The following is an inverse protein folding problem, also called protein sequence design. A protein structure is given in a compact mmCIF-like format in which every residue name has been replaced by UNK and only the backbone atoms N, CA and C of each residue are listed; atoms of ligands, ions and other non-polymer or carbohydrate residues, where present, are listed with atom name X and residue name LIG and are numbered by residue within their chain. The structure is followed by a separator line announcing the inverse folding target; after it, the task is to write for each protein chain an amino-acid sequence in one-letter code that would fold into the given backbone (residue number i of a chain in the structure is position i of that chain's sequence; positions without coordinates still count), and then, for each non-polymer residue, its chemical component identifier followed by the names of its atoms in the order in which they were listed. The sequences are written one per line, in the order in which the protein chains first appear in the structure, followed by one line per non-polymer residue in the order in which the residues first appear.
data_IF_459697586935
#
_entry.id   IF_459697586935
#
_cell.length_a   1.000
_cell.length_b   1.000
_cell.length_c   1.000
_cell.angle_alpha   90.00
_cell.angle_beta   90.00
_cell.angle_gamma   90.00
#
_symmetry.space_group_name_H-M   'P 1'
#
loop_
_entity.id
_entity.type
_entity.pdbx_description
1 polymer ?
#
# COMPACT_ATOMS: atom_id res chain seq x y z
N UNK A 1 -68.65 -13.25 -53.30
CA UNK A 1 -68.31 -13.98 -52.16
C UNK A 1 -66.71 -13.80 -52.28
N UNK A 2 -66.23 -12.81 -51.85
CA UNK A 2 -64.88 -12.51 -51.70
C UNK A 2 -64.23 -13.19 -50.73
N UNK A 3 -63.14 -13.67 -51.20
CA UNK A 3 -61.94 -14.55 -50.42
C UNK A 3 -60.96 -13.37 -50.59
N UNK A 4 -60.62 -12.50 -50.14
CA UNK A 4 -59.12 -11.38 -49.20
C UNK A 4 -57.94 -12.45 -48.82
N UNK A 5 -56.68 -12.70 -49.63
CA UNK A 5 -55.83 -13.79 -49.64
C UNK A 5 -55.06 -12.38 -48.84
N UNK A 6 -54.93 -12.53 -47.22
CA UNK A 6 -54.32 -11.69 -46.51
C UNK A 6 -52.86 -12.20 -46.82
N UNK A 7 -52.00 -11.76 -47.37
CA UNK A 7 -50.13 -12.14 -47.77
C UNK A 7 -49.29 -11.68 -45.92
N UNK A 8 -49.05 -12.23 -45.25
CA UNK A 8 -48.50 -11.79 -43.98
C UNK A 8 -46.89 -11.83 -44.91
N UNK A 9 -46.31 -10.70 -44.60
CA UNK A 9 -44.71 -10.35 -44.59
C UNK A 9 -44.37 -10.63 -43.64
N UNK A 10 -43.44 -11.54 -43.35
CA UNK A 10 -42.51 -11.71 -42.34
C UNK A 10 -41.49 -10.71 -42.23
N UNK A 11 -41.36 -9.43 -41.53
CA UNK A 11 -40.28 -9.06 -41.15
C UNK A 11 -39.30 -9.42 -40.89
N UNK A 12 -37.89 -10.01 -40.52
CA UNK A 12 -36.83 -10.64 -39.99
C UNK A 12 -36.39 -9.64 -39.37
N UNK A 13 -36.58 -9.14 -38.39
CA UNK A 13 -35.31 -8.11 -37.85
C UNK A 13 -34.05 -8.85 -37.15
N UNK A 14 -33.10 -8.57 -37.92
CA UNK A 14 -31.48 -9.05 -37.44
C UNK A 14 -31.18 -8.34 -36.56
N UNK A 15 -30.93 -8.60 -35.27
CA UNK A 15 -30.62 -7.67 -33.84
C UNK A 15 -29.02 -8.24 -34.12
N UNK A 16 -28.09 -7.06 -34.59
CA UNK A 16 -26.85 -7.26 -34.37
C UNK A 16 -26.49 -6.95 -32.96
N UNK A 17 -25.81 -7.77 -32.64
CA UNK A 17 -25.62 -8.38 -30.85
C UNK A 17 -24.21 -7.96 -31.10
N UNK A 18 -24.52 -6.85 -30.62
CA UNK A 18 -22.44 -6.37 -31.09
C UNK A 18 -21.97 -6.58 -29.47
N UNK A 19 -21.40 -8.01 -29.57
CA UNK A 19 -20.98 -8.43 -28.11
C UNK A 19 -19.72 -7.77 -27.93
N UNK A 20 -19.87 -7.03 -26.51
CA UNK A 20 -18.62 -6.30 -25.57
C UNK A 20 -17.63 -7.41 -24.98
N UNK A 21 -16.40 -7.20 -25.33
CA UNK A 21 -15.69 -7.83 -25.74
C UNK A 21 -14.51 -7.08 -23.88
N UNK A 22 -14.36 -7.69 -23.39
CA UNK A 22 -13.49 -6.91 -22.09
C UNK A 22 -12.61 -7.43 -22.68
N UNK A 23 -11.04 -7.01 -23.02
CA UNK A 23 -9.73 -7.46 -23.24
C UNK A 23 -8.66 -6.65 -22.08
N UNK A 24 -7.70 -7.66 -21.85
CA UNK A 24 -6.86 -7.08 -20.86
C UNK A 24 -5.71 -5.66 -21.96
N UNK A 25 -6.18 -4.88 -20.28
CA UNK A 25 -5.00 -3.60 -20.27
C UNK A 25 -3.94 -4.14 -20.21
N UNK A 26 -2.84 -3.14 -20.53
CA UNK A 26 -1.33 -3.30 -19.30
C UNK A 26 -1.43 -3.52 -18.28
N UNK A 27 -0.81 -4.32 -17.46
CA UNK A 27 -1.10 -4.47 -16.23
C UNK A 27 -0.67 -3.35 -15.75
N UNK A 28 -1.05 -2.36 -14.97
CA UNK A 28 -0.54 -0.81 -14.32
C UNK A 28 -0.80 -1.53 -13.01
N UNK A 29 -0.48 -2.61 -12.62
CA UNK A 29 -0.11 -3.34 -10.93
C UNK A 29 0.40 -2.56 -9.94
N UNK A 30 1.30 -1.50 -10.38
CA UNK A 30 2.01 -0.52 -9.12
C UNK A 30 0.64 0.71 -9.31
N UNK A 31 0.40 0.84 -7.76
CA UNK A 31 -0.40 2.50 -7.68
C UNK A 31 0.43 3.73 -7.89
N UNK A 32 -0.24 4.41 -9.21
CA UNK A 32 0.75 5.86 -9.02
C UNK A 32 1.78 6.46 -8.10
N UNK A 33 3.15 6.76 -8.66
CA UNK A 33 3.99 7.19 -8.11
C UNK A 33 4.05 6.02 -6.93
N UNK A 34 4.33 5.02 -6.62
CA UNK A 34 4.98 4.39 -5.72
C UNK A 34 5.67 3.53 -6.24
N UNK A 35 7.37 3.22 -5.12
CA UNK A 35 8.20 2.09 -5.41
C UNK A 35 8.14 1.67 -4.51
N UNK A 36 8.73 0.22 -4.69
CA UNK A 36 9.40 -0.66 -3.45
C UNK A 36 10.65 -1.26 -3.21
N UNK A 37 11.39 -0.93 -1.87
CA UNK A 37 12.61 -0.54 -2.17
C UNK A 37 12.94 -2.35 -1.15
N UNK A 38 14.10 -2.55 -1.32
CA UNK A 38 14.42 -4.11 0.01
C UNK A 38 15.45 -2.94 0.92
N UNK A 39 14.91 -3.27 2.24
CA UNK A 39 15.83 -2.64 3.28
C UNK A 39 16.69 -3.82 4.43
N UNK A 40 17.97 -3.76 4.18
CA UNK A 40 18.63 -4.88 5.14
C UNK A 40 18.50 -4.18 6.65
N UNK A 41 18.03 -4.25 7.86
CA UNK A 41 18.45 -3.67 8.85
C UNK A 41 19.91 -4.65 9.87
N UNK A 42 20.45 -3.68 10.23
CA UNK A 42 21.43 -4.09 10.77
C UNK A 42 20.88 -4.39 12.67
N UNK A 43 19.93 -3.51 12.99
CA UNK A 43 19.30 -4.15 14.35
C UNK A 43 18.62 -4.66 14.51
N UNK A 44 17.76 -5.66 13.33
CA UNK A 44 17.08 -6.36 13.69
C UNK A 44 17.47 -8.20 13.51
N UNK A 45 18.79 -7.29 12.16
CA UNK A 45 19.14 -8.57 11.64
C UNK A 45 18.41 -9.17 10.45
N UNK A 46 17.37 -8.44 9.39
CA UNK A 46 16.54 -9.39 8.84
C UNK A 46 16.35 -7.80 7.88
N UNK A 47 15.36 -8.25 6.83
CA UNK A 47 15.05 -7.57 6.07
C UNK A 47 13.63 -7.42 5.54
N UNK A 48 14.07 -5.84 5.27
CA UNK A 48 12.09 -5.18 5.04
C UNK A 48 11.99 -4.74 3.82
N UNK A 49 10.60 -4.99 3.51
CA UNK A 49 10.30 -4.37 2.37
C UNK A 49 9.61 -3.08 2.31
N UNK A 50 10.22 -1.88 1.90
CA UNK A 50 9.67 -0.65 2.22
C UNK A 50 9.11 0.02 0.65
N UNK A 51 7.73 0.40 1.18
CA UNK A 51 6.76 0.31 0.28
C UNK A 51 6.69 2.36 0.40
N UNK A 52 7.21 3.04 -0.86
CA UNK A 52 6.98 4.37 -1.08
C UNK A 52 5.74 5.19 -1.76
N UNK A 53 5.44 6.04 -1.40
CA UNK A 53 4.31 6.80 -2.41
C UNK A 53 4.75 8.03 -1.99
N UNK A 54 4.83 8.92 -3.10
CA UNK A 54 5.42 10.03 -3.54
C UNK A 54 3.96 11.06 -3.42
N UNK A 55 3.48 12.63 -2.90
CA UNK A 55 2.62 13.20 -3.52
C UNK A 55 3.02 13.44 -5.05
N UNK A 56 1.55 14.36 -5.57
CA UNK A 56 1.88 14.63 -7.19
C UNK A 56 2.72 15.69 -7.63
N UNK A 57 3.05 16.59 -6.59
CA UNK A 57 3.70 17.72 -6.57
C UNK A 57 5.30 17.33 -6.15
N UNK A 58 5.30 16.14 -6.21
CA UNK A 58 6.85 16.05 -5.55
C UNK A 58 8.04 16.16 -6.55
N UNK A 59 7.70 15.72 -8.07
CA UNK A 59 8.98 16.07 -8.52
C UNK A 59 8.75 17.52 -9.28
N UNK A 60 7.68 18.37 -8.94
CA UNK A 60 7.67 19.37 -9.71
C UNK A 60 7.41 20.54 -8.81
N UNK A 61 8.21 20.36 -7.56
CA UNK A 61 8.56 21.23 -6.43
C UNK A 61 9.61 21.36 -5.56
N UNK A 62 9.97 21.76 -4.56
CA UNK A 62 11.24 21.68 -3.82
C UNK A 62 10.67 21.34 -2.60
N UNK A 63 9.43 21.39 -2.38
CA UNK A 63 8.87 21.42 -0.67
C UNK A 63 8.87 19.89 0.08
N UNK A 64 9.49 20.38 1.56
CA UNK A 64 9.40 18.86 2.01
C UNK A 64 7.69 18.96 2.57
N UNK A 65 7.78 17.16 3.00
CA UNK A 65 6.54 17.00 3.08
C UNK A 65 6.82 16.05 4.64
N UNK A 66 5.18 16.09 5.43
CA UNK A 66 5.47 15.25 6.26
C UNK A 66 5.39 13.81 6.00
N UNK A 67 5.56 12.85 6.55
CA UNK A 67 5.38 11.35 6.88
C UNK A 67 5.02 10.66 7.42
N UNK A 68 4.42 9.88 6.82
CA UNK A 68 2.93 9.00 7.66
C UNK A 68 3.87 7.27 7.54
N UNK A 69 4.05 6.93 8.61
CA UNK A 69 4.64 5.10 8.02
C UNK A 69 3.83 4.70 8.97
N UNK A 70 3.20 3.32 7.73
CA UNK A 70 2.46 2.40 8.07
C UNK A 70 2.96 1.01 8.07
N UNK A 71 2.77 0.75 9.63
CA UNK A 71 3.00 -0.69 9.65
C UNK A 71 2.06 -1.58 9.19
N UNK A 72 2.31 -2.86 8.97
CA UNK A 72 2.09 -4.14 8.13
C UNK A 72 1.51 -3.17 6.60
N UNK A 73 3.01 -3.01 6.00
CA UNK A 73 2.77 -2.18 4.55
C UNK A 73 2.40 -3.26 3.83
N UNK A 74 2.91 -4.82 3.78
CA UNK A 74 2.68 -5.49 2.38
C UNK A 74 0.65 -5.75 2.67
N UNK A 75 0.27 -4.93 3.45
CA UNK A 75 -1.57 -5.39 4.07
C UNK A 75 -2.20 -4.13 3.67
N UNK A 76 -1.65 -3.13 4.12
CA UNK A 76 -1.88 -1.96 4.62
C UNK A 76 -1.56 -0.23 3.63
N UNK A 77 -0.36 -0.56 2.72
CA UNK A 77 0.06 0.36 1.81
C UNK A 77 -0.13 0.90 1.06
N UNK A 78 -0.97 0.04 0.15
CA UNK A 78 -1.85 0.16 -1.13
C UNK A 78 -3.31 1.27 -0.63
N UNK A 79 -3.87 0.91 0.39
CA UNK A 79 -5.19 1.33 0.61
C UNK A 79 -4.62 2.87 1.10
N UNK A 80 -4.13 2.76 2.06
CA UNK A 80 -3.64 4.62 2.73
C UNK A 80 -3.13 5.22 2.03
N UNK A 81 -2.25 4.70 0.61
CA UNK A 81 -1.67 5.76 -0.35
C UNK A 81 -3.18 5.93 -1.28
N UNK A 82 -4.07 4.72 -1.64
CA UNK A 82 -5.49 5.60 -2.44
C UNK A 82 -5.89 6.54 -1.50
N UNK A 83 -6.85 6.36 -0.22
CA UNK A 83 -6.98 6.98 0.45
C UNK A 83 -6.47 8.68 0.77
N UNK A 84 -5.35 8.68 1.19
CA UNK A 84 -4.39 9.66 0.66
C UNK A 84 -4.53 10.59 -0.45
N UNK A 85 -4.07 10.15 -1.32
CA UNK A 85 -4.68 10.44 -2.87
C UNK A 85 -5.83 11.47 -2.98
N UNK A 86 -6.96 10.25 -2.84
CA UNK A 86 -8.61 10.85 -2.41
C UNK A 86 -8.39 12.24 -2.15
N UNK A 87 -8.47 12.43 -0.53
CA UNK A 87 -8.47 13.37 0.20
C UNK A 87 -7.86 14.94 -0.08
N UNK A 88 -6.32 14.68 -0.57
CA UNK A 88 -5.50 15.35 -0.93
C UNK A 88 -6.30 15.98 -2.25
N UNK A 89 -7.33 15.30 -3.07
CA UNK A 89 -7.31 15.88 -4.28
C UNK A 89 -8.84 16.53 -3.93
N UNK A 90 -9.30 16.42 -2.54
CA UNK A 90 -10.25 17.37 -2.41
C UNK A 90 -9.56 17.95 -1.29
N UNK A 91 -8.67 18.50 -1.29
CA UNK A 91 -7.75 19.44 -0.36
C UNK A 91 -8.19 19.48 1.42
N UNK A 92 -8.60 17.69 1.58
CA UNK A 92 -9.05 17.45 2.75
C UNK A 92 -7.49 17.32 3.86
N UNK A 93 -6.52 17.02 3.20
CA UNK A 93 -5.39 16.66 3.48
C UNK A 93 -4.47 17.26 3.20
N UNK A 94 -2.97 17.61 3.75
CA UNK A 94 -1.96 18.36 2.59
C UNK A 94 -1.72 16.83 1.79
N UNK A 95 -0.58 17.19 1.04
CA UNK A 95 0.51 16.48 0.67
C UNK A 95 1.52 15.67 1.20
N UNK A 96 1.18 14.77 1.28
CA UNK A 96 2.27 13.90 2.73
C UNK A 96 3.21 12.83 1.59
N UNK A 97 4.02 12.33 2.08
CA UNK A 97 4.76 10.84 1.83
C UNK A 97 4.43 9.52 2.74
N UNK A 98 4.14 8.23 1.89
CA UNK A 98 3.28 7.43 2.73
C UNK A 98 4.81 6.30 2.72
N UNK A 99 4.65 5.53 3.74
CA UNK A 99 5.79 5.07 3.93
C UNK A 99 5.40 3.52 4.49
N UNK A 100 5.06 2.73 3.78
CA UNK A 100 5.09 0.73 4.47
C UNK A 100 5.99 0.69 4.43
N UNK A 101 6.13 -0.51 5.85
CA UNK A 101 6.99 -1.03 6.41
C UNK A 101 6.24 -2.57 6.39
N UNK A 102 7.12 -3.43 6.09
CA UNK A 102 6.27 -4.85 5.65
C UNK A 102 7.85 -5.98 5.51
N UNK A 103 7.46 -7.03 4.74
CA UNK A 103 7.87 -8.32 4.47
C UNK A 103 7.94 -8.67 3.23
N UNK A 104 7.26 -8.41 2.57
CA UNK A 104 7.15 -8.70 1.05
C UNK A 104 6.21 -9.87 0.85
N UNK A 105 5.59 -10.22 1.72
CA UNK A 105 4.38 -11.34 1.96
C UNK A 105 3.77 -11.22 3.44
N UNK A 106 2.55 -12.09 3.42
CA UNK A 106 1.21 -11.92 4.45
C UNK A 106 1.22 -13.09 5.59
N UNK A 107 2.46 -13.45 4.59
CA UNK A 107 2.26 -15.06 5.08
C UNK A 107 3.58 -15.46 6.36
N UNK A 108 3.43 -15.82 7.14
CA UNK A 108 4.64 -15.90 8.25
C UNK A 108 5.57 -17.14 7.88
N UNK A 109 5.40 -18.13 7.32
CA UNK A 109 5.55 -19.07 6.79
C UNK A 109 6.93 -18.91 5.68
N UNK A 110 6.71 -17.69 4.81
CA UNK A 110 7.36 -16.57 4.35
C UNK A 110 8.34 -15.92 4.49
N UNK A 111 8.66 -15.16 5.52
CA UNK A 111 9.16 -14.83 6.49
C UNK A 111 8.43 -13.29 7.22
N UNK A 112 7.17 -13.17 7.16
CA UNK A 112 6.74 -12.20 7.85
C UNK A 112 6.77 -12.40 9.28
N UNK A 113 7.42 -11.36 9.70
CA UNK A 113 7.35 -12.09 10.82
C UNK A 113 7.23 -10.74 12.37
N UNK A 114 6.06 -10.02 11.95
CA UNK A 114 5.47 -9.34 12.36
C UNK A 114 5.49 -9.93 14.35
N UNK A 115 4.87 -10.94 14.64
CA UNK A 115 4.84 -11.22 15.72
C UNK A 115 5.79 -11.27 16.35
N UNK A 116 7.20 -11.55 16.12
CA UNK A 116 8.09 -11.11 16.93
C UNK A 116 8.76 -9.22 16.84
N UNK A 117 8.02 -8.58 15.73
CA UNK A 117 9.11 -7.56 15.75
C UNK A 117 7.72 -6.44 16.32
N UNK A 118 6.57 -6.45 16.56
CA UNK A 118 5.25 -6.01 17.11
C UNK A 118 4.95 -6.28 18.42
N UNK A 119 5.79 -7.01 19.10
CA UNK A 119 5.64 -7.89 21.11
C UNK A 119 6.68 -6.96 21.79
N UNK A 120 6.56 -5.93 22.63
CA UNK A 120 7.01 -5.44 23.09
C UNK A 120 7.54 -5.90 24.50
N UNK A 121 7.41 -7.48 24.68
CA UNK A 121 8.03 -8.57 25.97
C UNK A 121 7.68 -10.27 25.27
N UNK A 122 9.02 -10.92 25.43
CA UNK A 122 8.97 -12.26 25.23
C UNK A 122 7.70 -13.14 26.02
N UNK A 123 7.05 -13.79 25.21
CA UNK A 123 6.25 -14.62 25.83
C UNK A 123 6.79 -15.95 26.40
N UNK A 124 6.39 -16.73 27.50
CA UNK A 124 7.17 -18.09 27.86
C UNK A 124 6.60 -18.59 26.44
N UNK A 125 7.17 -19.80 26.33
CA UNK A 125 6.90 -20.66 25.42
C UNK A 125 6.67 -20.50 24.09
N UNK A 126 7.53 -18.62 23.78
CA UNK A 126 7.26 -18.42 22.36
C UNK A 126 8.48 -17.11 22.27
N UNK A 127 9.90 -17.60 22.74
CA UNK A 127 11.05 -17.53 22.75
C UNK A 127 11.52 -17.38 20.97
N UNK A 128 11.96 -15.92 20.52
CA UNK A 128 12.54 -15.63 19.30
C UNK A 128 11.06 -15.73 18.55
N UNK A 129 9.85 -15.70 19.09
CA UNK A 129 8.81 -15.70 18.18
C UNK A 129 8.06 -14.22 18.32
N UNK A 130 8.15 -13.35 20.03
CA UNK A 130 7.80 -12.11 20.76
C UNK A 130 9.17 -11.86 21.34
N UNK A 131 8.71 -10.70 21.73
CA UNK A 131 9.88 -9.68 22.32
C UNK A 131 10.89 -8.75 21.37
N UNK A 132 11.02 -8.94 20.49
CA UNK A 132 11.70 -8.16 19.75
C UNK A 132 11.52 -6.69 18.87
N UNK A 133 9.83 -5.88 19.62
CA UNK A 133 9.95 -4.80 19.85
C UNK A 133 10.95 -3.80 20.14
N UNK A 134 12.09 -3.75 20.64
CA UNK A 134 12.79 -3.08 21.20
C UNK A 134 13.72 -2.79 19.60
N UNK A 135 14.19 -3.83 19.16
CA UNK A 135 15.30 -4.14 18.16
C UNK A 135 14.28 -3.88 17.06
N UNK A 136 13.10 -3.66 16.53
CA UNK A 136 12.11 -2.79 15.75
C UNK A 136 11.77 -1.60 15.85
N UNK A 137 11.97 -1.12 17.47
CA UNK A 137 12.16 0.58 17.47
C UNK A 137 13.35 1.06 17.13
N UNK A 138 14.29 0.19 17.30
CA UNK A 138 15.93 0.84 16.76
C UNK A 138 16.09 0.62 16.10
N UNK A 139 15.82 0.05 14.77
CA UNK A 139 15.31 -0.34 13.12
C UNK A 139 14.71 0.83 12.59
N UNK A 140 13.69 1.01 12.98
CA UNK A 140 13.07 2.59 12.98
C UNK A 140 13.47 3.89 13.23
N UNK A 141 13.93 3.88 14.34
CA UNK A 141 14.64 5.33 14.40
C UNK A 141 15.91 5.81 14.32
N UNK A 142 16.73 4.92 14.07
CA UNK A 142 18.28 4.71 13.94
C UNK A 142 18.68 5.06 12.37
N UNK A 143 17.73 3.28 11.48
CA UNK A 143 18.14 2.95 10.52
C UNK A 143 17.18 3.85 9.75
N UNK A 144 15.50 3.20 9.77
CA UNK A 144 14.83 4.07 8.26
C UNK A 144 14.36 4.95 8.42
N UNK A 145 14.14 5.91 9.27
CA UNK A 145 13.74 7.16 9.59
C UNK A 145 14.64 7.84 9.27
N UNK A 146 16.10 7.85 9.33
CA UNK A 146 16.97 8.34 9.19
C UNK A 146 17.37 8.15 7.21
N UNK A 147 17.18 6.86 6.98
CA UNK A 147 17.23 6.88 5.21
C UNK A 147 16.68 7.61 4.39
N UNK A 148 15.60 7.64 5.06
CA UNK A 148 14.02 8.06 4.39
C UNK A 148 14.44 9.66 4.83
N UNK A 149 14.37 10.23 5.60
CA UNK A 149 14.63 11.64 5.42
C UNK A 149 16.32 12.25 5.02
N UNK A 150 17.24 11.12 4.56
CA UNK A 150 18.50 11.90 3.71
C UNK A 150 17.97 11.32 1.91
N UNK A 151 17.28 10.20 1.91
CA UNK A 151 16.84 10.16 0.81
C UNK A 151 15.62 10.81 0.23
N UNK A 152 14.62 11.33 0.74
CA UNK A 152 13.34 12.24 0.01
C UNK A 152 13.07 13.36 0.91
N UNK A 153 12.40 14.18 0.63
CA UNK A 153 12.12 15.70 0.80
C UNK A 153 10.88 15.57 2.17
N UNK A 154 11.48 15.16 2.97
CA UNK A 154 10.51 15.37 4.22
C UNK A 154 10.71 16.29 4.90
N UNK A 155 9.63 16.50 5.91
CA UNK A 155 9.80 17.27 6.96
C UNK A 155 9.97 16.81 7.81
N UNK A 156 11.10 16.83 8.69
CA UNK A 156 11.70 15.69 9.99
C UNK A 156 11.23 15.99 11.13
N UNK A 157 10.00 17.13 11.39
CA UNK A 157 9.14 17.49 12.35
C UNK A 157 7.96 16.95 12.46
N UNK A 158 7.21 16.73 11.26
CA UNK A 158 5.85 15.82 11.18
C UNK A 158 5.80 14.64 10.50
N UNK A 159 6.24 13.87 11.44
CA UNK A 159 6.44 12.34 11.22
C UNK A 159 4.59 11.66 12.16
N UNK A 160 4.05 10.76 11.49
CA UNK A 160 2.90 9.66 12.07
C UNK A 160 3.66 8.56 11.64
N UNK A 161 3.15 7.74 12.99
CA UNK A 161 2.93 5.77 12.64
C UNK A 161 2.03 5.60 12.79
N UNK A 162 0.89 4.83 12.27
CA UNK A 162 -0.12 4.09 12.18
C UNK A 162 0.34 2.26 12.40
N UNK A 163 -0.01 1.90 12.75
CA UNK A 163 -0.55 0.64 12.91
C UNK A 163 -1.94 -0.36 13.56
N UNK A 164 -2.55 -1.33 13.29
CA UNK A 164 -3.72 -2.03 13.34
C UNK A 164 -3.44 -3.27 14.09
N UNK A 165 -4.40 -3.20 15.63
CA UNK A 165 -4.29 -5.14 16.15
C UNK A 165 -2.58 -5.10 16.31
N UNK A 166 -1.75 -5.54 16.47
CA UNK A 166 -0.90 -5.78 17.34
C UNK A 166 0.58 -4.51 17.22
N UNK A 167 0.22 -4.03 15.00
CA UNK A 167 1.23 -3.22 15.03
C UNK A 167 0.49 -1.76 15.90
N UNK A 168 -0.26 -1.61 16.05
CA UNK A 168 -1.00 -0.66 17.27
C UNK A 168 -0.86 -0.84 18.67
N UNK A 169 -0.07 -2.31 18.84
CA UNK A 169 0.00 -2.17 20.38
C UNK A 169 1.81 -1.76 20.25
N UNK A 170 2.37 -2.04 19.33
CA UNK A 170 3.88 -1.44 19.12
C UNK A 170 3.54 -0.04 19.49
#
# INVERSE_FOLDING_TARGET
MNILKLAIVFFIAVSTNIAQTITDADDKGSIYNTEVKKFQSIAVEDDFYIYISLPQSYEATDKQYPVLYILDGDMAFRMAASIARYLQFGGNIPELIIVGIGYGTLRKEEGNMRQRDYSPTEKSGKEGITGGAPDFLNFLTTELFQHIDSTYRTDKNDKAVFGYSMAGLF
#
